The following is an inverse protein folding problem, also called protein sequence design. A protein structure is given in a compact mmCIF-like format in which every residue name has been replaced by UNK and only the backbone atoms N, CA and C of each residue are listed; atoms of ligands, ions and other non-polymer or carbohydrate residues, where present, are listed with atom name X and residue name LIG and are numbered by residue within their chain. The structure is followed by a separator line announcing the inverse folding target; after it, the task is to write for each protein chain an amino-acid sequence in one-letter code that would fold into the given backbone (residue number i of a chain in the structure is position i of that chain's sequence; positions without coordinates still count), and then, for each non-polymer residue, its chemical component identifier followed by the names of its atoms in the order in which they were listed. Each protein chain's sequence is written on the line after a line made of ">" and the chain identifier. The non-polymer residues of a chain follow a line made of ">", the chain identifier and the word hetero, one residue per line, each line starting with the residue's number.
data_IF_132581150168
#
_entry.id   IF_132581150168
#
_cell.length_a   1.000
_cell.length_b   1.000
_cell.length_c   1.000
_cell.angle_alpha   90.00
_cell.angle_beta   90.00
_cell.angle_gamma   90.00
#
_symmetry.space_group_name_H-M   'P 1'
#
loop_
_entity.id
_entity.type
_entity.pdbx_description
1 polymer ?
#
# COMPACT_ATOMS: atom_id res chain seq x y z
N UNK A 1 57.77 -11.56 -38.93
CA UNK A 1 56.47 -12.10 -38.48
C UNK A 1 55.04 -10.50 -38.28
N UNK A 2 54.48 -10.57 -39.32
CA UNK A 2 53.17 -9.17 -39.22
C UNK A 2 52.59 -9.62 -37.88
N UNK A 3 52.21 -9.02 -37.10
CA UNK A 3 50.96 -9.76 -36.20
C UNK A 3 50.01 -9.08 -36.40
N UNK A 4 49.02 -10.31 -37.11
CA UNK A 4 47.84 -9.45 -37.39
C UNK A 4 46.87 -9.39 -35.94
N UNK A 5 47.15 -8.60 -34.98
CA UNK A 5 45.94 -9.01 -34.36
C UNK A 5 44.35 -8.47 -34.62
N UNK A 6 43.86 -9.35 -35.41
CA UNK A 6 42.53 -9.45 -35.78
C UNK A 6 41.55 -8.59 -34.60
N UNK A 7 40.94 -7.46 -34.59
CA UNK A 7 40.50 -6.76 -33.98
C UNK A 7 38.55 -7.11 -33.85
N UNK A 8 38.19 -6.85 -33.07
CA UNK A 8 36.44 -6.82 -33.75
C UNK A 8 36.08 -6.00 -34.06
N UNK A 9 35.41 -6.26 -35.56
CA UNK A 9 34.49 -5.36 -36.53
C UNK A 9 33.22 -4.83 -35.80
N UNK A 10 32.73 -3.51 -35.99
CA UNK A 10 31.49 -3.07 -35.58
C UNK A 10 30.38 -3.89 -36.38
N UNK A 11 30.34 -4.30 -37.34
CA UNK A 11 29.59 -5.37 -37.93
C UNK A 11 29.42 -6.64 -36.86
N UNK A 12 30.21 -7.38 -36.90
CA UNK A 12 30.59 -8.53 -35.72
C UNK A 12 29.74 -8.34 -34.43
N UNK A 13 30.08 -6.66 -34.19
CA UNK A 13 29.28 -6.43 -32.97
C UNK A 13 27.68 -6.57 -32.75
N UNK A 14 27.34 -5.88 -34.38
CA UNK A 14 25.95 -5.86 -34.33
C UNK A 14 24.95 -6.74 -34.60
N UNK A 15 25.59 -7.65 -35.30
CA UNK A 15 25.17 -9.06 -35.97
C UNK A 15 24.70 -10.26 -34.17
N UNK A 16 26.16 -10.01 -33.20
CA UNK A 16 25.69 -10.19 -32.35
C UNK A 16 24.66 -9.54 -31.25
N UNK A 17 24.53 -8.33 -31.07
CA UNK A 17 23.12 -7.99 -30.71
C UNK A 17 22.15 -8.19 -31.27
N UNK A 18 21.91 -8.23 -31.98
CA UNK A 18 20.65 -8.47 -32.94
C UNK A 18 19.90 -9.67 -33.04
N UNK A 19 21.02 -10.95 -32.61
CA UNK A 19 20.87 -12.63 -32.53
C UNK A 19 19.94 -12.17 -30.87
N UNK A 20 21.06 -11.49 -29.76
CA UNK A 20 20.45 -11.57 -28.79
C UNK A 20 18.98 -11.08 -28.44
N UNK A 21 18.91 -10.26 -29.26
CA UNK A 21 17.50 -9.27 -28.98
C UNK A 21 16.65 -10.54 -29.50
N UNK A 22 16.92 -11.13 -30.49
CA UNK A 22 15.27 -11.91 -31.23
C UNK A 22 15.33 -13.27 -29.65
N UNK A 23 16.67 -13.57 -29.43
CA UNK A 23 16.72 -14.90 -28.38
C UNK A 23 15.86 -14.50 -26.94
N UNK A 24 16.19 -13.23 -27.25
CA UNK A 24 15.37 -12.71 -25.33
C UNK A 24 13.59 -12.21 -26.16
N UNK A 25 13.52 -11.82 -26.64
CA UNK A 25 12.13 -11.75 -27.21
C UNK A 25 11.27 -13.13 -27.30
N UNK A 26 11.73 -14.01 -28.08
CA UNK A 26 11.58 -15.54 -27.76
C UNK A 26 11.42 -15.79 -26.07
N UNK A 27 12.36 -16.09 -25.37
CA UNK A 27 12.79 -16.47 -23.83
C UNK A 27 11.76 -16.02 -23.40
N UNK A 28 11.31 -14.50 -23.34
CA UNK A 28 10.41 -13.47 -22.04
C UNK A 28 9.21 -14.15 -21.90
N UNK A 29 7.98 -14.58 -23.08
CA UNK A 29 6.90 -15.51 -22.60
C UNK A 29 6.81 -16.38 -21.64
N UNK A 30 7.92 -17.32 -21.98
CA UNK A 30 8.25 -18.68 -21.14
C UNK A 30 8.80 -18.29 -20.47
N UNK A 31 9.72 -17.44 -20.01
CA UNK A 31 10.08 -16.91 -18.61
C UNK A 31 9.11 -16.95 -17.90
N UNK A 32 7.99 -15.62 -17.89
CA UNK A 32 6.69 -15.74 -17.54
C UNK A 32 6.10 -16.37 -16.99
N UNK A 33 5.76 -17.38 -17.99
CA UNK A 33 4.84 -18.26 -17.49
C UNK A 33 5.24 -19.42 -16.59
N UNK A 34 6.74 -19.61 -16.27
CA UNK A 34 7.21 -20.32 -15.55
C UNK A 34 7.28 -19.89 -14.11
N UNK A 35 7.83 -18.39 -14.10
CA UNK A 35 7.82 -17.57 -12.72
C UNK A 35 6.27 -18.35 -12.39
N UNK A 36 4.92 -17.69 -12.92
CA UNK A 36 3.60 -17.68 -12.75
C UNK A 36 3.34 -19.14 -11.89
N UNK A 37 3.60 -20.44 -12.50
CA UNK A 37 3.80 -21.80 -12.53
C UNK A 37 3.87 -22.24 -10.86
N UNK A 38 5.46 -21.32 -11.16
CA UNK A 38 6.04 -21.43 -9.10
C UNK A 38 4.99 -21.06 -8.65
N UNK A 39 4.91 -19.75 -8.84
CA UNK A 39 3.86 -18.91 -7.75
C UNK A 39 2.82 -19.70 -7.32
N UNK A 40 2.18 -20.32 -8.31
CA UNK A 40 0.79 -21.29 -8.03
C UNK A 40 1.04 -22.47 -7.33
N UNK A 41 2.27 -23.37 -7.83
CA UNK A 41 3.02 -24.22 -6.84
C UNK A 41 2.58 -24.03 -5.48
N UNK A 42 3.40 -22.86 -5.02
CA UNK A 42 3.49 -22.40 -3.60
C UNK A 42 2.49 -22.08 -3.05
N UNK A 43 1.51 -21.62 -3.38
CA UNK A 43 0.05 -21.32 -3.38
C UNK A 43 -0.76 -22.35 -3.09
N UNK A 44 -0.71 -23.27 -3.96
CA UNK A 44 -1.25 -24.65 -3.39
C UNK A 44 -0.59 -25.81 -2.29
N UNK A 45 0.63 -25.53 -2.29
CA UNK A 45 0.98 -26.31 -0.87
C UNK A 45 0.97 -25.33 -0.28
N UNK A 46 0.97 -23.95 0.24
CA UNK A 46 0.55 -23.22 1.69
C UNK A 46 -0.67 -23.76 1.93
N UNK A 47 -2.21 -23.78 0.89
CA UNK A 47 -3.95 -24.23 0.85
C UNK A 47 -3.57 -25.38 1.61
N UNK A 48 -3.30 -26.54 0.62
CA UNK A 48 -2.60 -27.98 1.59
C UNK A 48 -2.08 -27.39 2.79
N UNK A 49 -0.80 -27.41 3.32
CA UNK A 49 -0.66 -27.05 4.35
C UNK A 49 -1.25 -26.77 5.65
N UNK A 50 -2.98 -25.05 4.84
CA UNK A 50 -3.44 -24.90 5.84
C UNK A 50 -4.63 -25.67 6.13
N UNK A 51 -5.25 -26.67 5.34
CA UNK A 51 -6.02 -27.82 5.08
C UNK A 51 -5.38 -28.65 6.10
N UNK A 52 -4.32 -28.92 5.88
CA UNK A 52 -3.46 -30.69 6.89
C UNK A 52 -4.01 -29.72 8.11
N UNK A 53 -3.28 -28.67 8.80
CA UNK A 53 -3.40 -28.02 9.81
C UNK A 53 -4.56 -28.06 10.60
N UNK A 54 -5.81 -27.50 9.67
CA UNK A 54 -7.10 -27.63 9.89
C UNK A 54 -7.63 -29.01 11.11
N UNK A 55 -7.26 -30.20 9.84
CA UNK A 55 -7.59 -31.36 9.95
C UNK A 55 -7.57 -32.11 11.05
N UNK A 56 -6.19 -31.20 11.58
CA UNK A 56 -5.15 -31.91 13.04
C UNK A 56 -5.57 -31.13 13.72
N UNK A 57 -6.39 -29.90 13.95
CA UNK A 57 -6.76 -29.32 15.25
C UNK A 57 -8.39 -29.56 15.68
N UNK A 58 -8.84 -29.93 14.56
CA UNK A 58 -10.62 -30.25 14.36
C UNK A 58 -10.08 -31.39 14.87
N UNK A 59 -9.50 -32.38 14.74
CA UNK A 59 -9.23 -33.81 15.80
C UNK A 59 -8.92 -34.04 16.72
N UNK A 60 -8.36 -32.59 17.63
CA UNK A 60 -8.05 -32.12 18.61
C UNK A 60 -8.86 -30.93 19.96
N UNK A 61 -9.60 -30.25 18.59
CA UNK A 61 -10.61 -28.71 19.51
C UNK A 61 -11.34 -28.66 19.02
N UNK A 62 -12.58 -28.41 19.75
CA UNK A 62 -14.36 -28.08 19.24
C UNK A 62 -14.02 -26.39 18.71
N UNK A 63 -13.22 -26.02 18.01
CA UNK A 63 -13.16 -24.66 17.44
C UNK A 63 -13.30 -24.76 16.42
N UNK A 64 -14.63 -23.63 15.54
CA UNK A 64 -14.15 -23.56 14.13
C UNK A 64 -13.73 -22.43 13.65
N UNK A 65 -12.24 -22.95 13.42
CA UNK A 65 -11.12 -22.32 13.20
C UNK A 65 -10.77 -21.74 11.21
N UNK A 66 -10.98 -21.09 11.30
CA UNK A 66 -10.51 -20.60 9.57
C UNK A 66 -9.51 -19.97 9.48
N UNK A 67 -8.21 -20.34 8.60
CA UNK A 67 -6.99 -19.90 8.13
C UNK A 67 -6.70 -19.62 6.73
N UNK A 68 -6.49 -18.13 6.90
CA UNK A 68 -6.33 -17.57 5.52
C UNK A 68 -4.75 -17.83 4.74
N UNK A 69 -4.78 -18.06 3.26
CA UNK A 69 -3.81 -18.40 2.91
C UNK A 69 -3.43 -17.42 2.10
N UNK A 70 -2.76 -16.64 2.13
CA UNK A 70 -2.03 -15.16 0.68
C UNK A 70 -1.65 -15.80 -0.18
N UNK A 71 -2.07 -15.37 -1.81
CA UNK A 71 -1.89 -15.83 -2.91
C UNK A 71 -0.69 -14.82 -3.23
N UNK A 72 0.53 -15.67 -3.98
CA UNK A 72 1.48 -15.14 -4.91
C UNK A 72 1.20 -14.73 -6.18
N UNK A 73 0.67 -15.93 -6.92
CA UNK A 73 0.15 -15.76 -8.52
C UNK A 73 -0.22 -14.40 -8.68
N UNK A 74 -0.15 -13.78 -9.93
CA UNK A 74 0.11 -12.46 -10.72
C UNK A 74 -0.95 -12.60 -11.62
N UNK A 75 -1.90 -13.57 -12.30
CA UNK A 75 -2.73 -13.89 -12.90
C UNK A 75 -3.87 -14.20 -12.32
N UNK A 76 -4.93 -13.76 -12.66
CA UNK A 76 -6.37 -14.38 -12.72
C UNK A 76 -6.77 -15.67 -12.89
N UNK A 77 -7.21 -17.11 -11.81
CA UNK A 77 -7.33 -18.37 -12.38
C UNK A 77 -6.09 -19.33 -12.50
N UNK A 78 -6.18 -20.51 -12.43
CA UNK A 78 -5.16 -21.55 -12.39
C UNK A 78 -4.51 -21.67 -14.34
N UNK A 79 -2.92 -21.08 -14.20
CA UNK A 79 -2.52 -21.32 -15.86
C UNK A 79 -1.59 -22.68 -15.69
N UNK A 80 -1.29 -23.43 -14.84
CA UNK A 80 -0.49 -24.66 -14.44
C UNK A 80 -1.50 -25.62 -14.93
N UNK A 81 -2.60 -26.01 -14.70
CA UNK A 81 -3.58 -26.46 -14.80
C UNK A 81 -4.90 -26.15 -15.08
N UNK A 82 -5.97 -26.80 -15.88
CA UNK A 82 -7.15 -26.06 -15.43
C UNK A 82 -7.75 -26.68 -14.46
N UNK A 83 -7.39 -27.56 -13.87
CA UNK A 83 -8.30 -28.14 -12.82
C UNK A 83 -7.61 -28.29 -11.41
N UNK A 84 -7.45 -28.41 -10.72
CA UNK A 84 -6.76 -28.60 -9.35
C UNK A 84 -7.62 -29.11 -8.39
N UNK A 85 -6.79 -30.32 -7.30
CA UNK A 85 -7.30 -30.77 -6.69
C UNK A 85 -6.22 -30.80 -5.06
N UNK A 86 -7.43 -30.67 -4.07
CA UNK A 86 -6.97 -30.11 -2.66
C UNK A 86 -7.79 -31.11 -1.83
N UNK A 87 -7.24 -32.36 -0.85
CA UNK A 87 -7.57 -33.02 -0.12
C UNK A 87 -9.10 -33.66 -0.50
N UNK A 88 -8.80 -34.15 -2.42
CA UNK A 88 -9.57 -34.89 -2.76
C UNK A 88 -11.07 -34.17 -3.65
N UNK A 89 -10.97 -32.87 -3.11
CA UNK A 89 -12.13 -31.63 -3.26
C UNK A 89 -11.30 -31.26 -4.74
N UNK A 90 -11.95 -31.50 -6.04
CA UNK A 90 -11.19 -30.84 -7.25
C UNK A 90 -12.42 -29.43 -8.04
N UNK A 91 -11.40 -28.66 -8.56
CA UNK A 91 -11.94 -27.61 -9.23
C UNK A 91 -11.74 -27.25 -10.44
N UNK A 92 -12.54 -26.69 -11.66
CA UNK A 92 -11.72 -26.14 -12.98
C UNK A 92 -11.92 -25.04 -13.00
N UNK A 93 -11.30 -24.11 -13.62
CA UNK A 93 -11.42 -22.74 -14.16
C UNK A 93 -12.65 -22.31 -15.05
N UNK A 94 -13.23 -21.21 -13.99
CA UNK A 94 -14.59 -20.72 -14.36
C UNK A 94 -15.90 -21.90 -14.15
N UNK A 95 -15.35 -22.68 -13.54
CA UNK A 95 -16.59 -23.54 -12.77
C UNK A 95 -17.53 -22.66 -11.72
N UNK A 96 -18.57 -23.13 -11.55
CA UNK A 96 -19.61 -22.34 -10.56
C UNK A 96 -19.11 -22.84 -9.06
N UNK A 97 -19.66 -21.84 -8.11
CA UNK A 97 -19.43 -21.88 -6.61
C UNK A 97 -20.17 -23.74 -6.22
N UNK A 98 -19.41 -23.82 -5.83
CA UNK A 98 -19.91 -25.35 -5.04
C UNK A 98 -19.59 -25.33 -3.68
N UNK A 99 -20.59 -26.30 -2.76
CA UNK A 99 -20.26 -26.35 -1.25
C UNK A 99 -18.63 -25.98 -0.66
N UNK A 100 -17.91 -26.88 -1.59
CA UNK A 100 -16.32 -26.84 -0.84
C UNK A 100 -15.65 -25.58 -1.51
N UNK A 101 -15.85 -25.34 -2.72
CA UNK A 101 -15.12 -24.40 -3.55
C UNK A 101 -15.69 -22.92 -3.68
N UNK A 102 -15.60 -21.97 -3.56
CA UNK A 102 -16.09 -20.64 -3.77
C UNK A 102 -15.15 -19.81 -4.79
N UNK A 103 -15.35 -18.96 -6.26
CA UNK A 103 -14.53 -18.58 -6.63
C UNK A 103 -13.47 -19.02 -7.43
N UNK A 104 -12.00 -18.57 -8.09
CA UNK A 104 -11.58 -18.94 -8.74
C UNK A 104 -10.02 -17.69 -7.53
N UNK A 105 -8.75 -18.85 -7.80
CA UNK A 105 -7.47 -17.61 -7.12
C UNK A 105 -7.09 -16.52 -8.24
N UNK A 106 -7.06 -15.16 -7.70
CA UNK A 106 -6.93 -13.93 -8.60
C UNK A 106 -5.74 -13.44 -8.00
N UNK A 107 -4.93 -12.43 -8.70
CA UNK A 107 -3.84 -11.39 -8.59
C UNK A 107 -4.19 -10.62 -7.40
N UNK A 108 -3.34 -11.45 -6.08
CA UNK A 108 -3.80 -10.57 -4.86
C UNK A 108 -4.32 -10.93 -4.04
N UNK A 109 -5.10 -12.13 -4.02
CA UNK A 109 -6.15 -12.59 -3.93
C UNK A 109 -5.45 -13.46 -2.18
N UNK A 110 -6.68 -14.34 -1.82
CA UNK A 110 -6.64 -14.74 -0.70
C UNK A 110 -7.34 -16.27 -0.65
N UNK A 111 -6.95 -17.37 -0.14
CA UNK A 111 -8.01 -18.44 0.02
C UNK A 111 -8.56 -18.58 1.27
N UNK A 112 -9.59 -18.85 1.89
CA UNK A 112 -9.70 -18.96 3.06
C UNK A 112 -10.02 -20.30 3.28
N UNK A 113 -9.30 -21.23 4.26
CA UNK A 113 -9.74 -22.55 4.38
C UNK A 113 -10.35 -22.39 5.70
N UNK A 114 -11.63 -23.19 5.71
CA UNK A 114 -12.64 -23.32 7.18
C UNK A 114 -13.31 -24.61 6.77
N UNK A 115 -13.25 -25.15 8.00
CA UNK A 115 -14.61 -26.62 7.82
C UNK A 115 -15.63 -25.84 8.77
N UNK A 116 -16.89 -26.65 7.85
CA UNK A 116 -17.86 -26.41 7.80
C UNK A 116 -18.82 -27.73 8.31
N UNK A 117 -20.45 -27.57 8.37
CA UNK A 117 -21.12 -28.86 8.69
C UNK A 117 -20.94 -30.28 7.52
N UNK A 118 -20.55 -29.62 6.48
CA UNK A 118 -20.45 -30.42 5.32
C UNK A 118 -18.96 -30.86 4.95
N UNK A 119 -17.82 -30.54 5.90
CA UNK A 119 -16.31 -30.58 5.68
C UNK A 119 -15.73 -29.40 5.46
N UNK A 120 -14.14 -29.38 4.45
CA UNK A 120 -13.61 -28.18 3.84
C UNK A 120 -14.48 -27.88 2.98
N UNK A 121 -14.44 -25.85 3.16
CA UNK A 121 -14.67 -25.02 2.21
C UNK A 121 -13.48 -24.98 2.06
N UNK A 122 -13.06 -24.39 0.73
CA UNK A 122 -12.14 -23.31 -0.02
C UNK A 122 -12.84 -21.67 -0.68
N UNK A 123 -12.14 -20.77 0.14
CA UNK A 123 -13.12 -19.70 -0.69
C UNK A 123 -11.94 -18.66 -1.08
N UNK A 124 -12.14 -18.89 -2.69
CA UNK A 124 -11.19 -18.11 -3.13
C UNK A 124 -11.67 -16.43 -3.46
N UNK A 125 -11.21 -15.24 -3.09
CA UNK A 125 -11.66 -14.53 -3.20
C UNK A 125 -10.40 -13.08 -3.76
N UNK A 126 -10.92 -12.42 -4.12
CA UNK A 126 -10.78 -11.23 -4.71
C UNK A 126 -10.48 -10.20 -3.86
N UNK A 127 -9.41 -10.21 -2.97
CA UNK A 127 -8.59 -9.39 -1.73
C UNK A 127 -9.34 -8.98 -0.80
N UNK A 128 -10.64 -10.07 -0.66
CA UNK A 128 -11.57 -9.53 0.42
C UNK A 128 -10.54 -9.94 1.79
N UNK A 129 -9.61 -9.44 2.01
CA UNK A 129 -8.34 -9.83 3.10
C UNK A 129 -9.51 -9.61 4.57
N UNK A 130 -9.14 -11.02 5.25
CA UNK A 130 -9.22 -11.02 6.49
C UNK A 130 -7.50 -12.08 6.49
N UNK A 131 -6.98 -11.50 5.21
CA UNK A 131 -5.57 -11.61 5.60
C UNK A 131 -5.01 -10.12 6.39
N UNK A 132 -4.56 -10.38 7.24
CA UNK A 132 -3.76 -8.86 7.18
C UNK A 132 -2.70 -8.41 6.52
N UNK A 133 -3.40 -7.98 5.12
CA UNK A 133 -2.46 -6.50 4.58
C UNK A 133 -3.31 -6.92 3.62
N UNK A 134 -4.57 -5.98 3.66
CA UNK A 134 -5.50 -5.50 2.82
C UNK A 134 -4.59 -3.91 2.29
N UNK A 135 -3.58 -3.43 3.24
CA UNK A 135 -3.30 -2.41 3.10
C UNK A 135 -1.44 -3.04 3.02
N UNK A 136 -0.39 -2.40 2.45
CA UNK A 136 0.87 -2.66 2.33
C UNK A 136 1.83 -1.62 3.85
N UNK A 137 1.37 -1.78 4.31
CA UNK A 137 1.09 -0.93 5.77
C UNK A 137 0.37 -1.00 6.81
N UNK A 138 0.52 -0.72 7.77
CA UNK A 138 0.19 -0.96 9.31
C UNK A 138 -0.83 0.56 9.24
N UNK A 139 -2.37 -0.34 8.99
CA UNK A 139 -3.58 0.59 8.74
C UNK A 139 -3.96 0.84 10.47
N UNK A 140 -3.76 0.04 11.42
CA UNK A 140 -3.77 0.55 12.94
C UNK A 140 -2.50 1.32 13.44
N UNK A 141 -2.01 2.12 13.13
CA UNK A 141 -0.71 2.81 12.89
C UNK A 141 -1.41 4.05 13.80
N UNK A 142 -0.72 4.41 14.73
CA UNK A 142 -1.06 5.90 15.33
C UNK A 142 -0.01 7.12 14.96
N UNK A 143 -0.89 7.52 13.98
CA UNK A 143 -0.35 8.75 13.00
C UNK A 143 0.33 10.17 13.67
N UNK A 144 0.04 10.28 15.24
CA UNK A 144 0.95 10.87 16.04
C UNK A 144 1.89 11.01 16.32
N UNK A 145 2.13 9.31 16.37
CA UNK A 145 3.69 9.00 17.10
C UNK A 145 4.84 9.45 17.24
N UNK A 146 4.63 9.39 15.89
CA UNK A 146 5.82 9.80 14.89
C UNK A 146 6.61 11.44 15.81
N UNK A 147 5.17 12.37 15.53
CA UNK A 147 5.88 13.57 15.62
C UNK A 147 6.17 13.55 17.53
N UNK A 148 5.06 13.04 18.44
CA UNK A 148 5.49 12.84 19.83
C UNK A 148 6.87 12.69 20.20
N UNK A 149 7.39 11.51 19.71
CA UNK A 149 8.39 10.78 19.79
C UNK A 149 9.65 11.46 19.54
N UNK A 150 9.72 12.23 18.26
CA UNK A 150 10.79 13.24 17.25
C UNK A 150 11.63 14.00 18.83
N UNK A 151 10.78 14.55 19.64
CA UNK A 151 11.54 15.35 20.49
C UNK A 151 11.10 16.55 20.24
N UNK A 152 10.32 16.84 18.70
CA UNK A 152 10.78 18.41 18.06
C UNK A 152 9.60 19.37 18.81
N UNK A 153 8.25 18.55 19.39
CA UNK A 153 7.57 19.47 20.15
C UNK A 153 7.89 19.99 20.91
N UNK A 154 9.03 19.01 22.12
CA UNK A 154 9.26 19.92 23.02
C UNK A 154 10.55 20.80 22.84
N UNK A 155 11.60 21.07 21.97
CA UNK A 155 12.36 21.55 21.61
C UNK A 155 11.34 23.50 21.08
N UNK A 156 10.42 23.13 20.56
CA UNK A 156 9.22 24.46 20.08
C UNK A 156 8.71 24.94 21.08
N UNK A 157 8.71 23.99 21.96
CA UNK A 157 7.70 24.55 23.68
C UNK A 157 9.06 25.51 24.38
N UNK A 158 9.90 24.31 24.67
CA UNK A 158 11.00 25.32 25.02
C UNK A 158 11.53 26.76 24.27
N UNK A 159 11.53 26.91 23.06
CA UNK A 159 11.66 27.91 22.35
C UNK A 159 10.48 28.87 21.62
N UNK A 160 9.39 28.80 23.42
CA UNK A 160 8.53 29.46 22.91
C UNK A 160 7.73 29.39 21.70
N UNK A 161 8.08 27.99 20.38
CA UNK A 161 7.33 28.65 19.48
C UNK A 161 6.12 27.95 19.08
N UNK A 162 4.93 28.22 20.02
CA UNK A 162 3.61 27.30 19.89
C UNK A 162 2.88 26.69 18.59
N UNK A 163 2.83 27.30 17.24
CA UNK A 163 2.89 26.84 15.98
C UNK A 163 3.76 26.41 15.53
N UNK A 164 3.27 25.31 14.42
CA UNK A 164 3.99 24.97 13.70
C UNK A 164 3.91 24.35 12.64
N UNK A 165 4.50 24.32 11.58
CA UNK A 165 4.51 23.08 10.24
C UNK A 165 5.45 22.50 10.01
N UNK A 166 5.52 21.12 9.52
CA UNK A 166 6.57 19.94 9.28
C UNK A 166 5.71 19.51 7.67
N UNK A 167 6.11 19.87 7.01
CA UNK A 167 5.64 19.40 5.77
C UNK A 167 6.61 17.98 5.01
N UNK A 168 6.44 17.42 4.62
CA UNK A 168 7.23 15.60 4.36
C UNK A 168 8.45 16.42 3.22
N UNK A 169 7.55 17.58 2.25
CA UNK A 169 8.58 17.44 1.50
C UNK A 169 9.55 19.06 1.19
N UNK A 170 9.40 19.68 2.50
CA UNK A 170 10.22 20.85 2.98
C UNK A 170 11.33 20.64 3.05
N UNK A 171 12.65 20.83 2.01
CA UNK A 171 14.08 20.66 1.99
C UNK A 171 14.64 21.55 3.03
N UNK A 172 15.67 21.13 3.31
CA UNK A 172 16.40 21.76 4.28
C UNK A 172 16.21 21.74 5.81
N UNK A 173 15.36 21.08 6.16
CA UNK A 173 14.35 21.15 7.43
C UNK A 173 14.92 20.45 8.36
N UNK A 174 15.25 21.70 9.32
CA UNK A 174 16.18 20.70 10.77
C UNK A 174 15.04 19.65 11.37
N UNK A 175 13.74 20.33 11.49
CA UNK A 175 12.91 19.43 12.44
C UNK A 175 12.06 17.87 11.66
N UNK A 176 12.30 17.61 10.28
CA UNK A 176 12.04 16.68 9.18
C UNK A 176 12.38 15.63 9.69
N UNK A 177 13.91 15.61 9.64
CA UNK A 177 14.71 14.57 9.68
C UNK A 177 14.55 13.85 11.61
N UNK A 178 13.84 14.47 12.32
CA UNK A 178 13.93 14.08 13.70
C UNK A 178 12.49 13.47 13.54
N UNK A 179 11.58 13.69 13.18
CA UNK A 179 10.31 13.22 12.49
C UNK A 179 10.32 11.72 11.94
N UNK A 180 11.63 12.18 10.58
CA UNK A 180 11.43 10.72 9.96
C UNK A 180 11.85 9.53 10.52
N UNK A 181 13.28 9.80 11.19
CA UNK A 181 13.77 9.02 12.42
C UNK A 181 12.36 8.17 13.04
N UNK A 182 11.66 8.40 13.76
CA UNK A 182 10.40 7.80 13.91
C UNK A 182 9.30 7.24 13.50
N UNK A 183 9.33 7.39 12.63
CA UNK A 183 8.30 6.49 11.19
C UNK A 183 8.65 5.03 11.15
N UNK A 184 7.74 4.30 11.42
CA UNK A 184 7.51 3.16 11.38
C UNK A 184 8.26 2.62 10.07
N UNK A 185 8.66 1.54 9.44
CA UNK A 185 9.35 0.81 8.09
C UNK A 185 7.84 0.26 7.19
N UNK A 186 6.51 0.17 8.44
CA UNK A 186 5.48 -0.27 7.91
C UNK A 186 4.35 1.14 8.05
N UNK A 187 5.05 2.13 7.96
CA UNK A 187 4.14 3.12 8.16
C UNK A 187 3.54 3.83 6.95
N UNK A 188 1.84 4.26 6.98
CA UNK A 188 1.22 4.87 5.93
C UNK A 188 2.08 6.09 5.44
N UNK A 189 2.55 7.02 6.48
CA UNK A 189 3.39 8.18 5.99
C UNK A 189 4.33 7.87 5.07
N UNK A 190 4.96 6.62 4.67
CA UNK A 190 6.02 6.35 3.92
C UNK A 190 5.79 6.36 2.34
N UNK A 191 4.35 6.61 1.94
CA UNK A 191 3.46 6.17 0.58
C UNK A 191 2.72 7.39 0.74
N UNK A 192 3.23 8.79 0.51
CA UNK A 192 2.13 10.04 0.07
C UNK A 192 3.17 10.89 0.69
N UNK A 193 2.21 11.87 0.60
CA UNK A 193 3.02 13.72 1.15
C UNK A 193 2.03 13.53 2.11
N UNK A 194 2.75 14.07 3.40
CA UNK A 194 2.00 14.50 4.76
C UNK A 194 2.88 15.92 5.15
N UNK A 195 1.97 16.28 5.99
CA UNK A 195 2.19 17.35 6.99
C UNK A 195 2.03 17.40 8.78
N UNK A 196 2.78 17.83 9.70
CA UNK A 196 2.39 18.11 10.82
C UNK A 196 2.08 19.19 10.85
N UNK A 197 0.82 19.93 11.45
CA UNK A 197 0.73 21.43 11.47
C UNK A 197 -0.09 21.97 13.09
N UNK A 198 -0.06 23.18 13.54
CA UNK A 198 -1.32 23.17 14.80
C UNK A 198 -0.24 23.58 15.56
N UNK A 199 -0.81 23.24 16.98
CA UNK A 199 -0.08 23.28 18.20
C UNK A 199 1.07 22.46 18.70
N UNK A 200 2.39 22.87 19.41
CA UNK A 200 3.12 22.58 19.87
C UNK A 200 2.63 21.76 21.57
N UNK A 201 1.43 22.84 22.06
CA UNK A 201 1.33 22.42 23.27
C UNK A 201 0.12 21.93 23.73
N UNK A 202 -0.77 22.15 22.38
CA UNK A 202 -2.43 22.29 22.61
C UNK A 202 -2.34 20.81 21.67
N UNK A 203 -2.59 19.46 22.27
CA UNK A 203 -3.24 18.42 21.36
C UNK A 203 -4.61 18.52 20.52
N UNK A 204 -5.47 19.46 21.14
CA UNK A 204 -6.38 19.69 20.33
C UNK A 204 -6.37 20.27 18.98
N UNK A 205 -5.46 21.00 19.00
CA UNK A 205 -4.78 22.25 17.69
C UNK A 205 -3.88 21.16 17.04
N UNK A 206 -3.55 19.96 16.92
CA UNK A 206 -2.50 19.94 16.27
C UNK A 206 -3.10 18.60 15.74
N UNK A 207 -2.64 18.46 14.02
CA UNK A 207 -3.34 18.24 12.86
C UNK A 207 -2.26 17.24 12.25
N UNK A 208 -2.18 16.00 11.88
CA UNK A 208 -1.70 15.37 10.76
C UNK A 208 -2.14 15.80 9.21
N UNK A 209 -1.78 16.24 8.15
CA UNK A 209 -2.19 15.75 6.67
C UNK A 209 -1.63 14.99 6.29
N UNK A 210 -2.38 13.81 5.83
CA UNK A 210 -1.86 12.81 4.85
C UNK A 210 -2.44 12.72 3.42
N UNK A 211 -1.73 12.55 2.04
CA UNK A 211 -2.28 12.60 0.75
C UNK A 211 -1.54 11.37 0.18
N UNK A 212 -1.82 10.20 -0.77
CA UNK A 212 -1.61 9.53 -1.65
C UNK A 212 -0.49 10.35 -2.75
N UNK A 213 -0.91 11.90 -2.95
CA UNK A 213 -0.73 12.57 -4.02
C UNK A 213 0.81 13.32 -3.60
N UNK A 214 1.34 13.40 -4.32
CA UNK A 214 3.02 13.77 -4.63
C UNK A 214 2.96 15.35 -5.06
N UNK A 215 3.02 15.93 -4.18
CA UNK A 215 2.68 17.59 -4.06
C UNK A 215 3.71 18.25 -5.59
N UNK A 216 4.91 17.97 -5.07
CA UNK A 216 5.26 18.16 -6.17
C UNK A 216 4.94 18.16 -7.55
N UNK A 217 4.59 16.87 -7.72
CA UNK A 217 4.23 16.56 -9.19
C UNK A 217 2.96 17.11 -9.65
N UNK A 218 1.95 17.29 -8.69
CA UNK A 218 0.47 18.10 -8.75
C UNK A 218 0.78 19.71 -8.94
N UNK A 219 1.93 20.46 -8.78
CA UNK A 219 1.76 21.77 -8.07
C UNK A 219 1.21 22.46 -7.47
N UNK A 220 1.07 23.80 -7.55
CA UNK A 220 0.85 24.83 -6.78
C UNK A 220 -0.30 25.03 -7.33
N UNK A 221 -2.19 25.56 -5.61
CA UNK A 221 -2.75 25.84 -6.26
C UNK A 221 -3.77 24.89 -7.14
N UNK A 222 -3.80 23.66 -6.42
CA UNK A 222 -4.60 22.31 -7.22
C UNK A 222 -5.04 21.88 -5.68
N UNK A 223 -6.56 21.80 -5.90
CA UNK A 223 -7.24 21.20 -4.42
C UNK A 223 -7.01 19.47 -5.07
N UNK A 224 -6.72 19.06 -3.66
CA UNK A 224 -6.38 17.34 -3.30
C UNK A 224 -7.33 17.15 -2.50
N UNK A 225 -7.71 15.17 -2.50
CA UNK A 225 -8.00 14.68 -1.32
C UNK A 225 -6.81 14.85 0.15
N UNK A 226 -7.46 14.91 1.17
CA UNK A 226 -6.87 14.63 2.32
C UNK A 226 -7.13 13.60 3.67
N UNK A 227 -6.33 12.94 4.21
CA UNK A 227 -6.80 12.05 5.26
C UNK A 227 -6.53 13.31 6.10
N UNK A 228 -7.23 13.61 7.19
CA UNK A 228 -6.75 14.67 8.64
C UNK A 228 -7.28 13.72 9.36
N UNK A 229 -5.86 13.58 10.09
CA UNK A 229 -5.76 13.19 11.99
C UNK A 229 -5.71 14.47 12.80
N UNK A 230 -6.26 14.12 13.89
CA UNK A 230 -6.40 14.95 15.10
C UNK A 230 -5.73 13.75 16.12
N UNK A 231 -4.52 14.86 16.99
CA UNK A 231 -3.88 14.18 18.13
C UNK A 231 -4.67 13.74 18.84
N UNK A 232 -5.90 13.20 19.14
CA UNK A 232 -7.17 12.29 19.60
C UNK A 232 -7.63 11.47 19.26
N UNK A 233 -7.00 11.10 17.78
CA UNK A 233 -7.23 10.02 17.10
C UNK A 233 -8.54 10.10 16.54
N UNK A 234 -8.79 11.28 15.83
CA UNK A 234 -10.08 11.58 15.01
C UNK A 234 -9.35 11.69 13.50
N UNK A 235 -10.22 10.80 12.66
CA UNK A 235 -9.77 11.10 11.33
C UNK A 235 -11.14 11.76 10.87
N UNK A 236 -10.90 12.39 9.30
CA UNK A 236 -11.54 13.28 8.57
C UNK A 236 -10.52 12.72 7.08
N UNK A 237 -12.08 12.38 6.16
CA UNK A 237 -11.47 12.61 4.43
C UNK A 237 -12.09 14.18 3.77
N UNK A 238 -11.35 14.85 3.88
CA UNK A 238 -12.00 16.49 3.21
C UNK A 238 -10.53 16.93 1.81
N UNK A 239 -10.67 18.18 1.63
CA UNK A 239 -9.79 18.69 0.65
C UNK A 239 -9.00 19.51 1.12
N UNK A 240 -7.86 19.61 0.37
CA UNK A 240 -7.07 21.09 0.60
C UNK A 240 -6.37 21.82 -0.64
N UNK A 241 -5.71 22.74 -0.50
CA UNK A 241 -5.18 23.75 -1.63
C UNK A 241 -4.15 23.68 -1.44
N UNK A 242 -2.95 23.13 -2.14
CA UNK A 242 -1.58 22.77 -2.60
C UNK A 242 -0.87 23.83 -2.27
N UNK A 243 0.30 24.60 -1.61
CA UNK A 243 0.50 26.20 -2.15
C UNK A 243 2.42 25.72 -2.17
N UNK A 244 2.84 26.93 -2.48
CA UNK A 244 4.17 27.07 -2.40
C UNK A 244 4.82 27.73 -1.46
N UNK A 245 5.70 26.95 -0.89
CA UNK A 245 6.95 27.63 0.27
C UNK A 245 8.51 27.69 -0.39
N UNK A 246 9.07 28.57 0.26
CA UNK A 246 10.16 28.45 0.40
C UNK A 246 11.24 28.24 1.73
N UNK A 247 11.92 26.97 1.91
CA UNK A 247 13.08 27.39 2.86
C UNK A 247 14.43 27.46 2.72
N UNK A 248 15.31 27.83 3.07
CA UNK A 248 16.28 28.26 2.76
C UNK A 248 16.93 28.44 1.62
N UNK A 249 15.99 29.23 0.49
CA UNK A 249 15.81 29.42 -0.57
C UNK A 249 15.64 28.46 -1.73
N UNK A 250 15.21 27.13 -1.27
CA UNK A 250 14.65 26.07 -2.08
C UNK A 250 13.12 26.17 -2.01
N UNK A 251 12.56 25.80 -3.18
CA UNK A 251 10.77 26.03 -3.14
C UNK A 251 10.44 24.56 -2.93
N UNK A 252 9.37 24.25 -2.89
CA UNK A 252 8.88 23.32 -2.89
C UNK A 252 7.12 23.38 -2.79
N UNK A 253 6.29 22.30 -2.80
CA UNK A 253 4.84 22.50 -2.66
C UNK A 253 4.78 21.54 -1.75
N UNK A 254 3.53 22.88 -0.83
CA UNK A 254 3.35 22.19 0.37
C UNK A 254 1.44 21.12 0.37
N UNK A 255 0.89 20.53 1.30
CA UNK A 255 -0.15 19.86 1.14
C UNK A 255 -1.28 20.84 1.46
N UNK A 256 -0.94 21.76 1.92
CA UNK A 256 -1.87 22.83 2.11
C UNK A 256 -1.35 24.21 2.06
N UNK A 257 -2.39 25.36 1.45
CA UNK A 257 -2.05 26.73 2.17
C UNK A 257 -1.66 27.28 3.72
N UNK A 258 -1.66 28.17 3.78
CA UNK A 258 -1.28 28.61 4.88
C UNK A 258 -2.76 28.41 6.02
N UNK A 259 -2.70 27.98 6.96
CA UNK A 259 -3.69 27.72 7.65
C UNK A 259 -3.43 28.06 8.79
N UNK A 260 -4.36 28.95 9.59
CA UNK A 260 -4.84 29.39 10.97
C UNK A 260 -5.38 28.12 11.76
N UNK A 261 -5.53 28.30 12.82
CA UNK A 261 -6.38 27.09 13.75
C UNK A 261 -7.93 27.35 13.09
N UNK A 262 -8.36 28.41 12.44
CA UNK A 262 -9.90 28.74 11.91
C UNK A 262 -9.87 27.79 10.89
N UNK A 263 -8.92 28.04 10.21
CA UNK A 263 -8.73 27.06 8.76
C UNK A 263 -8.96 25.59 8.97
N UNK A 264 -8.02 25.49 9.79
CA UNK A 264 -7.83 23.69 10.02
C UNK A 264 -9.47 23.44 10.68
N UNK A 265 -10.31 23.69 11.47
CA UNK A 265 -11.23 23.48 11.58
C UNK A 265 -12.98 23.72 10.68
N UNK A 266 -12.58 24.86 10.30
CA UNK A 266 -13.26 24.49 8.59
C UNK A 266 -13.10 23.51 8.01
N UNK A 267 -11.92 23.09 7.89
CA UNK A 267 -11.31 22.17 7.01
C UNK A 267 -11.87 20.65 7.37
N UNK A 268 -11.76 20.58 8.92
CA UNK A 268 -12.65 19.63 9.52
C UNK A 268 -13.80 19.70 9.43
N UNK A 269 -14.76 20.64 9.44
CA UNK A 269 -16.21 20.61 9.17
C UNK A 269 -16.82 20.33 8.22
N UNK A 270 -16.04 20.74 7.01
CA UNK A 270 -16.38 20.65 5.66
C UNK A 270 -15.78 19.10 5.60
N UNK A 271 -15.13 18.44 6.19
CA UNK A 271 -14.91 16.97 5.85
C UNK A 271 -16.03 15.67 6.36
N UNK A 272 -15.62 14.60 6.10
CA UNK A 272 -16.43 13.25 6.66
C UNK A 272 -15.79 12.59 7.53
N UNK A 273 -16.10 12.70 8.87
CA UNK A 273 -15.65 12.51 10.10
C UNK A 273 -15.99 10.80 9.88
N UNK A 274 -14.98 9.78 10.47
CA UNK A 274 -14.27 8.41 10.30
C UNK A 274 -13.86 8.08 11.90
N UNK A 275 -13.95 6.93 12.28
CA UNK A 275 -13.79 6.76 13.71
C UNK A 275 -12.02 5.69 13.93
N UNK A 276 -11.73 5.75 12.42
CA UNK A 276 -10.56 4.33 12.31
C UNK A 276 -9.90 5.06 11.19
N UNK A 277 -8.28 4.75 11.39
CA UNK A 277 -7.87 5.32 10.27
C UNK A 277 -8.36 4.40 8.99
N UNK A 278 -8.49 3.32 9.40
CA UNK A 278 -9.27 2.30 8.21
C UNK A 278 -10.62 2.82 7.57
N UNK A 279 -10.80 3.14 8.29
CA UNK A 279 -12.61 3.60 7.55
C UNK A 279 -11.96 5.25 6.80
N UNK A 280 -11.21 5.52 7.11
CA UNK A 280 -10.49 7.26 6.50
C UNK A 280 -9.66 6.39 5.41
N UNK A 281 -9.05 5.56 5.34
CA UNK A 281 -8.29 5.49 3.77
C UNK A 281 -9.26 4.89 3.20
N UNK A 282 -9.94 3.89 3.42
CA UNK A 282 -11.10 3.06 2.62
C UNK A 282 -11.80 4.33 2.07
N UNK A 283 -12.56 5.21 2.57
CA UNK A 283 -12.89 6.39 2.04
C UNK A 283 -12.35 7.24 1.57
N UNK A 284 -11.39 7.69 1.66
CA UNK A 284 -10.34 8.04 0.97
C UNK A 284 -9.52 7.57 -0.63
N UNK A 285 -9.67 6.18 -0.38
CA UNK A 285 -9.00 5.67 -2.01
C UNK A 285 -10.12 5.33 -3.20
N UNK A 286 -11.63 5.28 -2.29
CA UNK A 286 -12.56 5.02 -2.99
C UNK A 286 -12.86 6.74 -4.11
N UNK A 287 -12.81 7.53 -3.15
CA UNK A 287 -12.80 8.70 -3.44
C UNK A 287 -11.35 9.22 -4.98
N UNK A 288 -10.46 8.68 -4.60
CA UNK A 288 -9.40 8.44 -5.70
C UNK A 288 -9.24 7.82 -6.70
N UNK A 289 -10.27 6.15 -6.56
CA UNK A 289 -10.31 5.34 -7.18
C UNK A 289 -11.65 5.64 -8.58
N UNK A 290 -12.72 5.64 -7.79
CA UNK A 290 -14.26 5.86 -8.24
C UNK A 290 -14.79 7.41 -8.13
N UNK A 291 -14.12 8.46 -7.17
CA UNK A 291 -15.12 9.46 -7.02
C UNK A 291 -14.24 11.16 -8.02
N UNK A 292 -14.19 11.97 -7.16
CA UNK A 292 -13.56 13.35 -7.63
C UNK A 292 -12.35 13.21 -7.97
N UNK A 293 -11.65 12.42 -8.09
CA UNK A 293 -10.01 12.24 -7.82
C UNK A 293 -9.35 11.37 -8.86
N UNK A 294 -9.95 10.83 -9.30
CA UNK A 294 -10.10 9.68 -10.19
C UNK A 294 -8.49 9.92 -11.18
N UNK A 295 -8.48 10.84 -11.36
CA UNK A 295 -6.40 11.38 -11.99
C UNK A 295 -5.38 10.80 -11.33
N UNK A 296 -5.62 10.70 -9.94
CA UNK A 296 -4.65 10.75 -8.74
C UNK A 296 -5.20 8.59 -8.52
N UNK A 297 -5.83 8.43 -9.11
CA UNK A 297 -5.89 6.65 -9.10
C UNK A 297 -4.64 5.98 -8.82
N UNK A 298 -3.17 6.32 -9.69
CA UNK A 298 -1.80 5.79 -9.60
C UNK A 298 -1.08 6.04 -8.29
N UNK A 299 -1.68 6.88 -7.33
CA UNK A 299 -0.88 7.23 -6.23
C UNK A 299 -1.21 6.77 -5.15
N UNK A 300 -2.08 5.88 -5.20
CA UNK A 300 -2.49 4.48 -4.01
C UNK A 300 -0.89 4.29 -3.95
N UNK A 301 -0.99 3.86 -2.74
CA UNK A 301 0.49 2.75 -2.73
C UNK A 301 0.17 1.55 -2.79
N UNK A 302 0.92 1.00 -3.58
CA UNK A 302 1.14 -0.40 -4.28
C UNK A 302 1.58 -1.05 -4.01
N UNK A 303 1.50 -2.69 -4.16
CA UNK A 303 2.41 -3.84 -3.86
C UNK A 303 3.29 -3.69 -5.11
#
# INVERSE_FOLDING_TARGET
>A
MQNRNKGFTLIELIVVVSILAVLVGLLAPAYSKYIERSRESVDLANVRSAYDELMIEDATENQTTTKVVPLKQKIAGWQSMNTVSIGGISHTNGEGDTEHWIGDPVKGGVCEVSLTENGVLFNWKGGSGNSTEKYFFDINENLDEPIQKSGVLDELIKANNNYFEIDSNCPNSSMLPSVRSKIKKDSLLNNGTWAYLGSASNKSKRYLFWTSVHTDTVGANRTIPVIISTADNKFYVSETTTAVRNNNSSKYVTIAEHLTYTNHQQLINAGTKYDTLKDAYDAYAKLVTEGKYQDYKDTLPKS
#
